data_IF_054212720005
#
_entry.id   IF_054212720005
#
_cell.length_a   1.000
_cell.length_b   1.000
_cell.length_c   1.000
_cell.angle_alpha   90.00
_cell.angle_beta   90.00
_cell.angle_gamma   90.00
#
_symmetry.space_group_name_H-M   'P 1'
#
loop_
_entity.id
_entity.type
_entity.pdbx_description
1 polymer ?
#
# COMPACT_ATOMS: atom_id res chain seq x y z
N UNK A 1 -1.13 6.70 -6.55
CA UNK A 1 -1.82 6.70 -5.40
C UNK A 1 -2.24 8.33 -4.81
N UNK A 2 -1.33 8.71 -4.59
CA UNK A 2 -2.15 10.79 -4.85
C UNK A 2 -3.08 11.21 -5.03
N UNK A 3 -3.49 11.01 -6.75
CA UNK A 3 -4.25 11.14 -7.58
C UNK A 3 -5.69 10.34 -6.97
N UNK A 4 -5.98 9.31 -6.93
CA UNK A 4 -7.30 8.58 -6.13
C UNK A 4 -7.71 9.09 -4.83
N UNK A 5 -6.62 9.13 -3.91
CA UNK A 5 -6.79 9.68 -2.31
C UNK A 5 -7.55 11.14 -2.93
N UNK A 6 -6.98 11.48 -3.39
CA UNK A 6 -7.57 13.37 -3.65
C UNK A 6 -9.13 13.14 -4.41
N UNK A 7 -9.45 12.39 -4.68
CA UNK A 7 -10.36 12.15 -5.61
C UNK A 7 -11.82 11.83 -4.65
N UNK A 8 -11.97 11.23 -3.98
CA UNK A 8 -12.49 10.29 -2.73
C UNK A 8 -13.31 11.40 -1.51
N UNK A 9 -14.82 11.23 -1.54
CA UNK A 9 -15.34 11.78 -0.92
C UNK A 9 -14.87 11.43 0.66
N UNK A 10 -14.32 11.44 1.97
CA UNK A 10 -13.53 10.88 2.86
C UNK A 10 -14.59 10.67 3.88
N UNK A 11 -15.70 10.62 4.10
CA UNK A 11 -16.76 10.52 4.85
C UNK A 11 -17.69 9.23 5.41
N UNK A 12 -17.35 7.83 4.89
CA UNK A 12 -17.66 6.46 4.89
C UNK A 12 -16.27 6.22 5.69
N UNK A 13 -17.22 5.16 6.87
CA UNK A 13 -16.34 4.25 7.77
C UNK A 13 -15.62 3.15 6.51
N UNK A 14 -14.81 2.54 6.54
CA UNK A 14 -13.95 1.29 5.91
C UNK A 14 -14.14 0.35 6.76
N UNK A 15 -15.20 -0.72 5.80
CA UNK A 15 -15.11 -2.44 6.50
C UNK A 15 -14.07 -3.32 5.46
N UNK A 16 -13.07 -3.14 6.32
CA UNK A 16 -12.11 -4.14 5.98
C UNK A 16 -12.39 -5.22 5.59
N UNK A 17 -13.53 -6.21 6.06
CA UNK A 17 -14.04 -7.89 5.44
C UNK A 17 -14.65 -7.57 3.97
N UNK A 18 -14.69 -6.62 3.37
CA UNK A 18 -15.39 -6.43 2.29
C UNK A 18 -14.04 -6.39 1.12
N UNK A 19 -13.05 -6.37 1.41
CA UNK A 19 -11.48 -6.51 0.93
C UNK A 19 -11.28 -8.33 0.45
N UNK A 20 -11.76 -9.18 -0.51
CA UNK A 20 -12.20 -9.86 -0.83
C UNK A 20 -11.26 -10.49 -2.23
N UNK A 21 -10.90 -9.62 -3.24
CA UNK A 21 -10.20 -9.84 -4.04
C UNK A 21 -8.84 -10.33 -4.07
N UNK A 22 -8.39 -11.25 -4.88
CA UNK A 22 -6.88 -11.89 -5.07
C UNK A 22 -5.76 -10.79 -4.78
N UNK A 23 -6.40 -9.51 -5.58
CA UNK A 23 -5.14 -8.83 -5.71
C UNK A 23 -5.24 -7.59 -4.69
N UNK A 24 -6.29 -7.65 -3.74
CA UNK A 24 -6.49 -6.85 -2.44
C UNK A 24 -5.93 -7.76 -1.37
N UNK A 25 -5.87 -9.03 -1.04
CA UNK A 25 -5.50 -10.54 -0.53
C UNK A 25 -3.85 -10.22 -0.93
N UNK A 26 -3.47 -10.32 -1.60
CA UNK A 26 -1.90 -10.61 -1.78
C UNK A 26 -1.63 -9.12 -1.26
N UNK A 27 -2.09 -7.90 -1.87
CA UNK A 27 -1.55 -6.74 -1.24
C UNK A 27 -1.12 -6.71 0.57
N UNK A 28 -2.53 -6.86 0.92
CA UNK A 28 -2.35 -7.20 2.27
C UNK A 28 -1.57 -7.67 2.93
N UNK A 29 -1.45 -9.16 2.70
CA UNK A 29 -0.43 -10.19 2.94
C UNK A 29 1.37 -9.69 2.67
N UNK A 30 1.56 -8.82 1.47
CA UNK A 30 2.76 -7.95 1.43
C UNK A 30 3.18 -6.85 2.64
N UNK A 31 1.89 -6.08 2.95
CA UNK A 31 1.74 -5.25 3.92
C UNK A 31 2.01 -5.59 4.91
N UNK A 32 1.19 -7.26 5.52
CA UNK A 32 1.55 -7.89 6.97
C UNK A 32 3.22 -8.06 7.06
N UNK A 33 3.98 -8.17 6.07
CA UNK A 33 5.20 -8.70 6.03
C UNK A 33 6.27 -7.57 6.56
N UNK A 34 6.18 -6.20 6.25
CA UNK A 34 6.91 -5.30 6.31
C UNK A 34 7.97 -5.16 7.53
N UNK A 35 7.27 -5.31 8.69
CA UNK A 35 7.80 -5.32 10.52
C UNK A 35 9.14 -6.37 10.32
N UNK A 36 8.27 -7.48 9.85
CA UNK A 36 9.47 -8.48 10.03
C UNK A 36 10.73 -8.21 9.03
N UNK A 37 10.25 -8.06 7.67
CA UNK A 37 11.26 -7.98 6.37
C UNK A 37 12.55 -7.11 7.12
N UNK A 38 11.74 -5.63 7.72
CA UNK A 38 12.72 -4.32 8.39
C UNK A 38 13.51 -4.78 9.25
N UNK A 39 12.84 -5.66 10.51
CA UNK A 39 13.53 -6.13 11.18
C UNK A 39 14.99 -7.15 11.25
N UNK A 40 14.46 -7.65 10.24
CA UNK A 40 15.37 -8.82 9.86
C UNK A 40 16.66 -8.10 9.15
N UNK A 41 16.39 -7.02 8.48
CA UNK A 41 17.40 -6.24 7.35
C UNK A 41 17.83 -5.72 8.70
N UNK A 42 17.35 -5.02 9.35
CA UNK A 42 18.51 -4.08 10.38
C UNK A 42 19.62 -5.06 11.41
N UNK A 43 18.50 -6.00 11.59
CA UNK A 43 19.83 -7.15 12.59
C UNK A 43 21.02 -7.20 11.37
N UNK A 44 20.66 -7.53 10.35
CA UNK A 44 21.90 -8.41 9.63
C UNK A 44 22.52 -7.01 8.39
N UNK A 45 22.03 -6.10 8.74
CA UNK A 45 22.43 -4.71 8.08
C UNK A 45 22.56 -4.55 6.33
N UNK A 46 21.32 -5.29 6.04
CA UNK A 46 21.17 -6.16 4.64
C UNK A 46 20.07 -4.85 4.20
N UNK A 47 20.38 -3.86 4.26
CA UNK A 47 19.46 -2.79 3.71
C UNK A 47 18.70 -3.24 1.71
N UNK A 48 19.27 -4.30 1.57
CA UNK A 48 18.89 -4.19 -0.15
C UNK A 48 17.73 -5.19 -0.37
N UNK A 49 17.58 -5.80 1.27
CA UNK A 49 16.56 -6.91 1.36
C UNK A 49 14.83 -5.97 1.76
N UNK A 50 15.27 -4.87 2.35
CA UNK A 50 13.91 -3.57 2.36
C UNK A 50 14.29 -2.81 1.08
N UNK A 51 14.86 -2.55 0.02
CA UNK A 51 14.68 -2.15 -1.32
C UNK A 51 14.36 -2.97 -2.05
N UNK A 52 14.31 -4.77 -2.09
CA UNK A 52 13.85 -5.46 -2.97
C UNK A 52 12.22 -5.77 -1.93
N UNK A 53 11.56 -5.33 -0.93
CA UNK A 53 10.37 -5.44 -0.30
C UNK A 53 9.40 -4.40 -0.83
N UNK A 54 10.02 -3.50 -0.95
CA UNK A 54 9.18 -1.84 -1.28
C UNK A 54 8.92 -1.99 -3.16
N UNK A 55 10.48 -2.72 -3.59
CA UNK A 55 9.96 -2.97 -5.32
C UNK A 55 8.95 -3.96 -5.89
N UNK A 56 8.71 -4.77 -4.49
CA UNK A 56 8.13 -6.03 -4.72
C UNK A 56 6.50 -5.52 -4.32
N UNK A 57 6.49 -4.63 -3.35
CA UNK A 57 4.96 -4.20 -2.76
C UNK A 57 4.46 -3.06 -4.23
N UNK A 58 5.58 -2.40 -4.31
CA UNK A 58 5.44 -1.44 -5.64
C UNK A 58 4.36 -2.04 -6.54
N UNK A 59 4.91 -3.16 -6.42
CA UNK A 59 4.43 -4.07 -8.33
C UNK A 59 2.80 -4.82 -7.82
N UNK A 60 2.88 -5.18 -6.69
CA UNK A 60 1.49 -5.74 -5.84
C UNK A 60 0.93 -4.82 -6.08
N UNK A 61 0.88 -3.34 -5.39
CA UNK A 61 0.16 -2.33 -5.54
C UNK A 61 -0.08 -2.14 -7.10
N UNK A 62 0.75 -2.02 -7.67
CA UNK A 62 0.36 -1.71 -9.60
C UNK A 62 -0.69 -2.67 -10.02
N UNK A 63 -0.80 -4.13 -9.95
CA UNK A 63 -1.31 -5.19 -10.42
C UNK A 63 -2.71 -4.95 -9.50
N UNK A 64 -2.79 -4.20 -8.51
CA UNK A 64 -4.10 -4.11 -7.33
C UNK A 64 -4.59 -2.78 -8.33
N UNK A 65 -3.99 -1.92 -8.38
CA UNK A 65 -4.64 -0.77 -8.69
C UNK A 65 -5.23 -0.97 -10.28
N UNK A 66 -4.50 -1.53 -11.56
CA UNK A 66 -5.41 -2.01 -12.90
C UNK A 66 -6.11 -2.81 -12.68
N UNK A 67 -6.41 -3.66 -11.61
CA UNK A 67 -7.82 -4.79 -11.60
C UNK A 67 -8.69 -4.35 -10.45
N UNK A 68 -8.60 -2.94 -9.68
CA UNK A 68 -9.35 -3.00 -8.94
C UNK A 68 -10.26 -1.48 -9.27
N UNK A 69 -11.67 -1.25 -9.46
CA UNK A 69 -12.48 0.06 -9.56
C UNK A 69 -12.39 0.58 -7.96
N UNK A 70 -12.15 1.90 -8.03
CA UNK A 70 -11.90 2.87 -7.00
C UNK A 70 -13.51 4.18 -6.96
N UNK A 71 -13.87 4.04 -8.15
CA UNK A 71 -15.21 5.20 -7.99
C UNK A 71 -15.99 4.20 -8.32
N UNK A 72 -16.71 3.64 -7.41
CA UNK A 72 -18.19 2.82 -7.12
C UNK A 72 -19.00 3.53 -6.39
N UNK A 73 -20.30 2.72 -6.77
CA UNK A 73 -21.78 3.35 -5.97
C UNK A 73 -21.69 3.23 -4.42
N UNK A 74 -20.96 1.81 -4.17
CA UNK A 74 -20.87 0.61 -2.75
C UNK A 74 -19.67 1.86 -2.24
N UNK A 75 -19.81 2.91 -1.40
CA UNK A 75 -19.09 3.79 -0.70
C UNK A 75 -18.38 3.39 0.73
N UNK A 76 -18.77 2.26 1.15
CA UNK A 76 -17.95 1.57 1.87
C UNK A 76 -16.81 0.59 1.44
N UNK A 77 -17.07 -0.39 0.10
CA UNK A 77 -16.00 -0.64 -0.18
C UNK A 77 -15.27 0.11 -1.02
N UNK A 78 -15.51 0.97 -1.07
CA UNK A 78 -14.70 2.47 -1.59
C UNK A 78 -14.12 3.14 -0.96
N UNK A 79 -14.45 3.00 0.57
CA UNK A 79 -13.56 3.89 1.33
C UNK A 79 -12.68 2.27 1.84
N UNK A 80 -13.40 1.19 1.98
CA UNK A 80 -11.99 0.05 2.43
C UNK A 80 -10.76 -0.10 1.46
N UNK A 81 -11.21 0.23 -0.06
CA UNK A 81 -9.92 0.16 -1.20
C UNK A 81 -9.07 1.39 -1.03
N UNK A 82 -9.72 2.68 -0.90
CA UNK A 82 -9.01 3.84 -0.41
C UNK A 82 -8.19 3.49 0.67
N UNK A 83 -8.68 3.25 2.04
CA UNK A 83 -7.39 2.74 3.22
C UNK A 83 -6.88 1.53 2.62
N UNK A 84 -6.62 0.51 2.03
CA UNK A 84 -5.55 0.15 1.49
C UNK A 84 -4.37 0.77 0.68
N UNK A 85 -5.00 1.64 -0.09
CA UNK A 85 -4.40 2.25 -0.69
C UNK A 85 -3.34 3.06 -0.04
N UNK A 86 -4.19 3.63 1.24
CA UNK A 86 -3.39 4.43 2.65
C UNK A 86 -1.77 4.05 3.02
N UNK A 87 -2.49 2.88 3.43
CA UNK A 87 -1.60 1.72 4.13
C UNK A 87 -0.65 1.65 3.33
N UNK A 88 -0.37 1.28 2.20
CA UNK A 88 0.32 0.96 0.87
C UNK A 88 1.35 2.32 0.92
N UNK A 89 0.38 3.61 0.60
CA UNK A 89 1.66 4.43 0.41
C UNK A 89 2.58 4.86 1.70
N UNK A 90 1.88 4.88 2.86
CA UNK A 90 2.77 4.61 4.21
C UNK A 90 3.63 3.52 4.65
N UNK A 91 3.41 2.52 4.15
CA UNK A 91 5.12 1.32 4.47
C UNK A 91 5.66 1.89 3.20
N UNK A 92 5.34 2.70 1.83
CA UNK A 92 6.21 2.97 0.81
C UNK A 92 7.21 4.44 1.14
N UNK A 93 6.58 5.25 1.83
CA UNK A 93 6.93 5.84 2.62
C UNK A 93 8.38 5.83 3.81
N UNK A 94 7.70 5.48 4.57
CA UNK A 94 8.72 4.76 5.95
C UNK A 94 9.79 3.87 5.17
N UNK A 95 9.81 3.11 4.58
CA UNK A 95 10.78 2.12 3.71
C UNK A 95 11.41 3.23 3.11
N UNK A 96 11.46 4.01 2.12
CA UNK A 96 12.14 5.03 1.25
C UNK A 96 12.24 6.16 2.51
N UNK A 97 11.80 6.48 2.81
CA UNK A 97 12.53 7.52 3.76
C UNK A 97 13.71 6.72 4.72
N UNK A 98 13.87 5.54 4.97
CA UNK A 98 14.88 5.05 6.14
C UNK A 98 15.72 4.71 4.45
N UNK A 99 15.97 4.46 3.51
CA UNK A 99 16.49 4.54 2.26
C UNK A 99 17.25 6.15 1.89
N UNK A 100 16.62 6.99 2.65
CA UNK A 100 16.83 8.02 2.10
C UNK A 100 16.96 8.61 0.97
N UNK A 101 15.69 7.93 0.70
CA UNK A 101 15.10 8.46 -0.87
C UNK A 101 14.18 9.28 -0.38
N UNK A 102 14.12 10.30 -1.81
CA UNK A 102 12.48 11.18 -1.40
C UNK A 102 11.62 10.47 -1.91
N UNK A 103 10.02 10.26 -0.97
CA UNK A 103 9.27 9.79 -1.39
C UNK A 103 7.81 10.88 -2.40
N UNK A 104 7.94 11.91 -3.19
CA UNK A 104 7.09 13.24 -3.88
C UNK A 104 6.20 12.78 -3.86
N UNK A 105 5.18 13.68 -3.73
CA UNK A 105 3.33 13.46 -3.55
C UNK A 105 3.21 13.42 -5.23
N UNK A 106 4.07 14.03 -6.11
CA UNK A 106 3.83 14.06 -7.36
C UNK A 106 5.13 13.53 -8.18
N UNK A 107 5.26 12.99 -9.05
CA UNK A 107 6.00 13.16 -10.06
C UNK A 107 5.99 13.60 -11.25
#
# INVERSE_FOLDING_TARGET
MCSVLAKADGNQAPDLALLNNEYEQALIKQLSRYADTLKNAALNYEPHVLAYYLRDLAGDFHSYYNNSEFLIDDKTLQASRLQLIIATKQVLQNGLGLLGVSAPEKM
#
